data_IF_567222486450
#
_entry.id   IF_567222486450
#
_cell.length_a   1.000
_cell.length_b   1.000
_cell.length_c   1.000
_cell.angle_alpha   90.00
_cell.angle_beta   90.00
_cell.angle_gamma   90.00
#
_symmetry.space_group_name_H-M   'P 1'
#
loop_
_entity.id
_entity.type
_entity.pdbx_description
1 polymer ?
#
# COMPACT_ATOMS: atom_id res chain seq x y z
N UNK A 1 9.99 20.88 -4.37
CA UNK A 1 9.17 19.85 -4.04
C UNK A 1 8.61 19.12 -4.75
N UNK A 2 8.38 17.50 -4.56
CA UNK A 2 8.10 16.92 -5.75
C UNK A 2 6.56 17.03 -5.75
N UNK A 3 5.55 17.28 -6.45
CA UNK A 3 4.33 17.57 -6.31
C UNK A 3 3.63 16.05 -6.52
N UNK A 4 3.66 15.46 -5.00
CA UNK A 4 3.46 14.00 -4.41
C UNK A 4 1.83 14.37 -4.33
N UNK A 5 1.46 14.10 -5.95
CA UNK A 5 -0.18 14.04 -6.34
C UNK A 5 -0.79 12.82 -7.10
N UNK A 6 -1.55 11.63 -6.65
CA UNK A 6 -2.08 11.02 -7.06
C UNK A 6 -3.42 11.15 -7.68
N UNK A 7 -4.21 10.75 -8.47
CA UNK A 7 -5.39 11.22 -8.94
C UNK A 7 -5.97 9.36 -9.03
N UNK A 8 -6.96 9.39 -8.20
CA UNK A 8 -8.29 8.50 -7.98
C UNK A 8 -8.70 8.46 -9.12
N UNK A 9 -9.45 7.61 -10.13
CA UNK A 9 -10.26 7.59 -11.01
C UNK A 9 -11.60 7.29 -10.30
N UNK A 10 -12.51 6.89 -10.91
CA UNK A 10 -13.38 6.55 -10.43
C UNK A 10 -13.49 5.17 -11.52
N UNK A 11 -14.00 3.79 -10.85
CA UNK A 11 -13.53 2.50 -11.67
C UNK A 11 -15.00 2.84 -12.58
N UNK A 12 -14.86 1.52 -13.49
CA UNK A 12 -15.79 1.79 -14.65
C UNK A 12 -16.62 0.34 -14.70
N UNK A 13 -15.81 -0.70 -14.29
CA UNK A 13 -16.01 -2.07 -14.09
C UNK A 13 -15.60 -2.88 -12.69
N UNK A 14 -16.57 -3.80 -12.31
CA UNK A 14 -16.05 -4.62 -11.25
C UNK A 14 -14.54 -5.14 -11.39
N UNK A 15 -14.19 -4.46 -9.74
CA UNK A 15 -12.81 -5.19 -9.62
C UNK A 15 -12.63 -6.47 -9.23
N UNK A 16 -11.90 -7.43 -9.45
CA UNK A 16 -11.79 -9.20 -8.89
C UNK A 16 -10.72 -9.12 -8.24
N UNK A 17 -10.31 -9.80 -7.65
CA UNK A 17 -8.61 -9.97 -6.69
C UNK A 17 -7.95 -11.21 -7.23
N UNK A 18 -7.68 -11.18 -8.47
CA UNK A 18 -7.41 -12.28 -9.27
C UNK A 18 -5.80 -12.49 -9.71
N UNK A 19 -5.07 -10.98 -9.23
CA UNK A 19 -3.44 -10.58 -9.74
C UNK A 19 -3.41 -10.47 -11.11
N UNK A 20 -4.82 -9.86 -11.89
CA UNK A 20 -4.47 -9.53 -13.17
C UNK A 20 -4.71 -7.79 -13.87
N UNK A 21 -3.84 -6.86 -13.52
CA UNK A 21 -3.91 -5.77 -13.93
C UNK A 21 -4.56 -5.10 -14.90
N UNK A 22 -5.05 -6.35 -16.10
CA UNK A 22 -5.60 -5.87 -17.10
C UNK A 22 -7.00 -4.81 -16.67
N UNK A 23 -7.73 -5.17 -15.81
CA UNK A 23 -8.70 -4.63 -15.28
C UNK A 23 -8.45 -3.24 -14.62
N UNK A 24 -7.65 -2.79 -14.19
CA UNK A 24 -6.74 -1.43 -13.51
C UNK A 24 -6.00 -0.31 -15.46
N UNK A 25 -6.65 -0.93 -16.09
CA UNK A 25 -6.02 -0.28 -17.74
C UNK A 25 -5.96 1.36 -17.78
N UNK A 26 -7.53 1.69 -17.03
CA UNK A 26 -7.62 3.25 -16.62
C UNK A 26 -7.27 3.77 -15.55
N UNK A 27 -6.52 3.34 -14.49
CA UNK A 27 -6.08 3.61 -13.68
C UNK A 27 -5.04 4.67 -13.95
N UNK A 28 -4.73 5.73 -12.87
CA UNK A 28 -3.24 6.48 -12.85
C UNK A 28 -2.43 5.28 -12.33
N UNK A 29 -1.10 5.71 -12.93
CA UNK A 29 0.00 4.98 -12.39
C UNK A 29 1.30 5.42 -11.63
N UNK A 30 1.50 4.61 -10.27
CA UNK A 30 3.04 5.54 -10.03
C UNK A 30 3.86 4.38 -10.05
N UNK A 31 5.02 4.92 -10.39
CA UNK A 31 6.18 4.49 -10.76
C UNK A 31 7.55 4.83 -9.61
N UNK A 32 7.56 4.00 -8.59
CA UNK A 32 8.96 3.38 -7.41
C UNK A 32 9.96 2.53 -7.40
N UNK A 33 11.42 2.92 -7.18
CA UNK A 33 11.73 2.30 -6.76
C UNK A 33 12.80 2.45 -6.25
N UNK A 34 13.68 1.33 -5.27
CA UNK A 34 14.66 1.20 -4.25
C UNK A 34 15.93 2.24 -4.71
N UNK A 35 16.20 2.58 -5.76
CA UNK A 35 17.26 2.98 -6.19
C UNK A 35 18.52 2.29 -6.76
N UNK A 36 18.30 0.96 -6.32
CA UNK A 36 18.98 0.33 -6.88
C UNK A 36 19.94 -0.19 -8.58
N UNK A 37 20.89 -0.88 -8.75
CA UNK A 37 20.84 -1.03 -9.87
C UNK A 37 20.22 -1.89 -10.14
N UNK A 38 20.24 -2.33 -11.79
CA UNK A 38 19.81 -3.69 -12.10
C UNK A 38 21.19 -5.06 -12.41
N UNK A 39 20.57 -6.49 -11.99
CA UNK A 39 19.65 -6.50 -11.53
C UNK A 39 18.64 -6.57 -10.28
N UNK A 40 19.20 -6.20 -9.70
CA UNK A 40 19.30 -6.48 -7.53
C UNK A 40 18.12 -5.06 -7.86
N UNK A 41 17.32 -4.37 -8.30
CA UNK A 41 16.76 -3.02 -8.51
C UNK A 41 15.03 -3.88 -8.13
N UNK A 42 14.62 -3.38 -6.92
CA UNK A 42 13.24 -3.84 -6.75
C UNK A 42 12.34 -2.69 -7.03
N UNK A 43 11.05 -2.42 -7.16
CA UNK A 43 10.31 -1.58 -8.03
C UNK A 43 8.82 -2.12 -8.28
N UNK A 44 8.38 -1.20 -7.60
CA UNK A 44 6.71 -1.06 -7.83
C UNK A 44 6.06 0.05 -8.79
N UNK A 45 4.82 -0.68 -9.21
CA UNK A 45 3.63 -0.05 -10.02
C UNK A 45 2.49 0.35 -8.95
N UNK A 46 2.34 1.49 -8.30
CA UNK A 46 0.62 1.67 -7.90
C UNK A 46 0.02 1.93 -8.91
N UNK A 47 -1.27 1.42 -8.92
CA UNK A 47 -2.97 1.59 -9.35
C UNK A 47 -3.97 2.51 -8.70
N UNK A 48 -4.24 3.04 -8.38
CA UNK A 48 -5.54 3.44 -7.57
C UNK A 48 -6.69 3.87 -8.35
N UNK A 49 -8.09 3.54 -7.88
CA UNK A 49 -9.39 3.51 -8.56
C UNK A 49 -10.35 3.71 -7.06
N UNK A 50 -11.67 4.00 -7.29
CA UNK A 50 -12.73 4.51 -6.45
C UNK A 50 -13.82 3.79 -6.89
N UNK A 51 -14.67 3.76 -5.67
CA UNK A 51 -16.46 4.05 -5.91
C UNK A 51 -16.98 4.60 -4.87
N UNK A 52 -18.17 4.22 -4.28
CA UNK A 52 -18.42 5.01 -4.00
C UNK A 52 -18.67 4.17 -2.02
N UNK A 53 -17.91 3.16 -2.20
CA UNK A 53 -18.41 2.13 -1.00
C UNK A 53 -16.28 1.65 -0.78
N UNK A 54 -15.54 1.58 -1.61
CA UNK A 54 -13.82 1.65 -1.61
C UNK A 54 -13.06 2.44 -1.90
N UNK A 55 -12.08 2.63 -1.40
CA UNK A 55 -10.53 3.13 -2.25
C UNK A 55 -9.56 1.54 -2.42
N UNK A 56 -9.71 1.51 -4.48
CA UNK A 56 -9.11 0.46 -4.31
C UNK A 56 -7.70 0.56 -4.73
N UNK A 57 -6.98 -0.18 -4.39
CA UNK A 57 -5.22 -0.06 -4.68
C UNK A 57 -4.44 -1.33 -4.93
N UNK A 58 -4.32 -1.47 -5.88
CA UNK A 58 -3.31 -2.58 -6.90
C UNK A 58 -1.61 -2.05 -6.50
N UNK A 59 -0.95 -2.98 -5.74
CA UNK A 59 0.69 -3.11 -6.41
C UNK A 59 0.72 -3.84 -7.33
N UNK A 60 1.76 -3.77 -8.50
CA UNK A 60 2.47 -4.35 -8.80
C UNK A 60 4.32 -4.73 -8.37
N UNK A 61 4.53 -5.40 -8.05
CA UNK A 61 6.11 -5.16 -7.03
C UNK A 61 6.73 -6.17 -7.96
N UNK A 62 7.99 -6.04 -8.39
CA UNK A 62 9.20 -6.26 -8.67
C UNK A 62 9.57 -6.52 -7.70
N UNK A 63 10.05 -8.42 -7.28
CA UNK A 63 11.06 -8.61 -6.34
C UNK A 63 11.02 -10.16 -6.74
N UNK A 64 12.41 -10.73 -6.67
CA UNK A 64 12.68 -11.71 -7.70
C UNK A 64 13.17 -12.66 -6.10
N UNK A 65 12.28 -13.97 -5.97
CA UNK A 65 12.42 -14.84 -5.10
C UNK A 65 12.54 -14.10 -3.95
N UNK A 66 10.80 -13.71 -3.01
CA UNK A 66 10.68 -12.86 -2.70
C UNK A 66 10.77 -14.12 -1.51
N UNK A 67 10.21 -13.62 -0.01
CA UNK A 67 10.33 -14.26 1.16
C UNK A 67 9.52 -13.83 2.50
N UNK A 68 8.30 -14.52 2.97
CA UNK A 68 8.13 -14.15 4.21
C UNK A 68 7.64 -15.53 5.27
N UNK A 69 8.01 -15.53 6.82
CA UNK A 69 7.74 -15.80 7.41
C UNK A 69 6.62 -16.28 8.20
N UNK A 70 6.01 -15.25 8.58
CA UNK A 70 4.70 -14.81 9.61
C UNK A 70 3.29 -15.23 8.26
N UNK A 71 2.85 -16.08 9.18
CA UNK A 71 1.37 -16.73 8.24
C UNK A 71 -0.01 -16.23 9.04
N UNK A 72 0.53 -15.25 10.45
CA UNK A 72 -0.53 -15.01 11.30
C UNK A 72 -1.11 -13.22 10.97
N UNK A 73 -2.08 -13.51 11.37
CA UNK A 73 -2.72 -12.01 11.19
C UNK A 73 -2.18 -11.37 12.62
N UNK A 74 -2.01 -10.29 13.00
CA UNK A 74 -1.32 -9.24 13.60
C UNK A 74 0.01 -9.85 14.08
N UNK A 75 0.76 -10.99 13.40
CA UNK A 75 1.80 -11.77 14.01
C UNK A 75 2.91 -10.66 13.86
N UNK A 76 4.03 -10.99 14.94
CA UNK A 76 4.92 -9.69 14.90
C UNK A 76 6.17 -10.22 13.97
N UNK A 77 6.54 -8.98 13.27
CA UNK A 77 7.56 -8.76 12.67
C UNK A 77 6.82 -9.14 11.16
N UNK A 78 5.98 -9.07 11.02
CA UNK A 78 5.09 -8.84 9.78
C UNK A 78 6.04 -8.21 8.83
N UNK A 79 6.22 -6.62 9.34
CA UNK A 79 7.06 -5.57 8.17
C UNK A 79 8.34 -6.36 7.64
N UNK A 80 9.24 -7.05 8.08
CA UNK A 80 10.48 -7.52 7.84
C UNK A 80 10.22 -8.57 6.58
N UNK A 81 9.03 -9.14 6.23
CA UNK A 81 8.56 -9.82 5.43
C UNK A 81 8.44 -9.40 4.04
N UNK A 82 9.00 -9.95 2.72
CA UNK A 82 8.60 -9.27 1.39
C UNK A 82 7.09 -9.03 1.30
N UNK A 83 6.89 -8.20 0.91
CA UNK A 83 5.23 -7.52 1.25
C UNK A 83 4.77 -5.70 0.57
N UNK A 84 3.54 -5.58 0.62
CA UNK A 84 3.68 -3.85 0.55
C UNK A 84 2.95 -3.01 1.97
N UNK A 85 3.05 -2.52 1.85
CA UNK A 85 2.24 -1.37 2.81
C UNK A 85 1.78 -0.17 2.49
N UNK A 86 0.42 0.49 3.18
CA UNK A 86 0.32 1.75 2.72
C UNK A 86 -0.45 2.12 3.68
N UNK A 87 -0.02 3.74 3.84
CA UNK A 87 -0.46 4.49 5.06
C UNK A 87 -1.42 5.70 4.51
N UNK A 88 -2.55 5.37 5.53
CA UNK A 88 -4.12 6.50 5.15
C UNK A 88 -3.96 7.77 6.03
N UNK A 89 -3.67 9.14 6.02
CA UNK A 89 -4.48 10.15 6.98
C UNK A 89 -5.91 10.34 5.95
N UNK A 90 -6.57 9.75 6.97
CA UNK A 90 -8.07 10.01 5.78
C UNK A 90 -8.38 11.91 5.72
N UNK A 91 -8.17 12.41 6.90
CA UNK A 91 -8.63 13.82 7.06
C UNK A 91 -7.57 15.07 6.16
N UNK A 92 -6.39 14.23 5.63
CA UNK A 92 -5.37 15.06 5.34
C UNK A 92 -4.93 16.01 5.61
N UNK A 93 -5.21 16.30 7.10
CA UNK A 93 -4.53 17.06 8.15
C UNK A 93 -3.31 17.44 8.20
N UNK A 94 -2.21 16.33 7.67
CA UNK A 94 -0.67 16.42 7.87
C UNK A 94 -0.23 16.65 8.95
N UNK A 95 -0.72 15.69 10.36
CA UNK A 95 -0.38 16.28 11.19
C UNK A 95 1.40 15.26 11.61
N UNK A 96 2.25 15.78 12.30
CA UNK A 96 3.75 15.07 13.00
C UNK A 96 3.21 14.12 14.15
N UNK A 97 1.53 13.80 14.01
CA UNK A 97 1.12 12.46 15.11
C UNK A 97 0.63 11.64 14.25
N UNK A 98 0.39 10.41 14.61
CA UNK A 98 -0.32 9.69 13.67
C UNK A 98 -1.74 9.69 14.68
N UNK A 99 -2.57 9.87 14.24
CA UNK A 99 -4.09 10.36 14.97
C UNK A 99 -5.12 9.27 14.68
N UNK A 100 -6.34 9.66 14.98
CA UNK A 100 -7.18 8.28 15.29
C UNK A 100 -7.78 8.00 14.16
N UNK A 101 -7.68 8.85 12.88
CA UNK A 101 -8.23 8.86 11.47
C UNK A 101 -7.02 8.16 10.58
N UNK A 102 -5.60 8.44 11.15
CA UNK A 102 -4.80 7.86 10.62
C UNK A 102 -4.56 5.79 10.40
N UNK A 103 -4.58 5.22 9.27
CA UNK A 103 -3.94 3.73 9.79
C UNK A 103 -3.40 3.63 8.77
N UNK A 104 -2.59 2.27 8.60
CA UNK A 104 -1.54 1.50 8.12
C UNK A 104 -2.28 0.08 7.97
N UNK A 105 -1.77 -0.13 6.94
CA UNK A 105 -1.74 -1.94 6.89
C UNK A 105 0.23 -2.23 5.75
N UNK A 106 -0.16 -3.31 7.00
CA UNK A 106 0.96 -4.12 5.72
C UNK A 106 0.42 -6.08 5.30
N UNK A 107 0.94 -6.05 4.25
CA UNK A 107 0.10 -7.48 3.87
C UNK A 107 1.77 -8.09 3.18
N UNK A 108 1.69 -9.64 3.67
CA UNK A 108 2.94 -10.29 3.45
C UNK A 108 2.86 -10.52 2.16
N UNK A 109 3.61 -11.36 1.57
CA UNK A 109 3.44 -12.71 0.54
C UNK A 109 2.84 -13.57 0.49
N UNK A 110 2.66 -14.36 1.92
CA UNK A 110 1.72 -15.48 2.60
C UNK A 110 0.19 -14.59 2.53
N UNK A 111 -0.15 -13.39 2.37
CA UNK A 111 -1.24 -13.05 2.06
C UNK A 111 -1.55 -12.65 4.04
N UNK A 112 -0.97 -12.81 5.01
CA UNK A 112 -0.97 -12.58 6.29
C UNK A 112 -1.21 -10.54 6.15
N UNK A 113 -2.00 -10.05 7.05
CA UNK A 113 -1.87 -8.67 7.37
C UNK A 113 -1.60 -8.04 8.83
N UNK A 114 -0.76 -7.18 9.03
CA UNK A 114 -0.79 -6.72 10.04
C UNK A 114 -1.32 -4.73 9.79
N UNK A 115 -2.06 -4.53 10.80
CA UNK A 115 -3.09 -3.14 10.92
C UNK A 115 -3.00 -2.35 12.24
N UNK A 116 -2.93 -1.42 11.89
CA UNK A 116 -2.41 -0.32 12.93
C UNK A 116 -3.33 1.28 12.58
N UNK A 117 -3.78 1.51 13.97
CA UNK A 117 -4.26 2.88 13.78
C UNK A 117 -3.66 4.07 14.59
N UNK A 118 -3.38 5.49 14.64
CA UNK A 118 -3.12 5.81 15.12
C UNK A 118 -4.01 6.29 16.55
N UNK A 119 -3.02 7.00 17.63
CA UNK A 119 -3.80 7.36 18.56
C UNK A 119 -3.59 8.80 19.18
N UNK A 120 -3.02 9.16 18.19
CA UNK A 120 -2.09 10.57 18.54
C UNK A 120 -1.51 10.85 19.61
N UNK A 121 -0.85 9.48 19.69
CA UNK A 121 0.06 9.41 20.65
C UNK A 121 1.39 8.74 19.91
N UNK A 122 2.29 8.31 21.05
CA UNK A 122 3.68 7.95 20.69
C UNK A 122 3.34 6.84 20.15
N UNK A 123 2.32 6.15 20.52
CA UNK A 123 2.59 4.63 20.21
C UNK A 123 1.09 4.40 19.70
N UNK A 124 0.97 3.73 18.14
CA UNK A 124 -0.45 3.31 17.32
C UNK A 124 -1.36 1.91 18.13
N UNK A 125 -2.68 1.98 17.78
CA UNK A 125 -3.74 0.77 18.43
C UNK A 125 -3.16 -0.49 17.48
N UNK A 126 -2.16 -1.26 17.68
CA UNK A 126 -1.89 -2.26 17.02
C UNK A 126 -2.95 -3.39 17.38
N UNK A 127 -3.86 -2.78 18.00
CA UNK A 127 -5.40 -4.47 18.54
C UNK A 127 -6.38 -3.75 17.63
N UNK A 128 -6.48 -2.98 17.10
CA UNK A 128 -7.54 -1.84 16.05
C UNK A 128 -7.46 -2.99 14.63
N UNK A 129 -8.75 -3.56 14.43
CA UNK A 129 -8.26 -4.72 12.94
C UNK A 129 -9.34 -4.03 11.76
N UNK A 130 -8.81 -3.72 10.88
CA UNK A 130 -9.31 -2.97 9.54
C UNK A 130 -10.22 -3.79 8.32
N UNK A 131 -10.99 -3.80 8.10
CA UNK A 131 -12.13 -3.74 6.84
C UNK A 131 -11.40 -4.01 5.73
N UNK A 132 -10.25 -4.00 5.70
CA UNK A 132 -9.64 -4.01 3.72
C UNK A 132 -9.71 -5.72 3.39
N UNK A 133 -10.31 -5.46 2.08
CA UNK A 133 -10.69 -6.77 1.64
C UNK A 133 -9.02 -6.91 0.51
N UNK A 134 -8.95 -7.72 0.73
CA UNK A 134 -6.86 -8.19 0.04
C UNK A 134 -6.67 -9.49 -0.73
N UNK A 135 -5.68 -9.47 -1.53
CA UNK A 135 -5.24 -10.58 -2.06
C UNK A 135 -4.06 -10.35 -2.50
N UNK A 136 -3.21 -10.96 -2.13
CA UNK A 136 -2.00 -11.40 -2.89
C UNK A 136 -1.33 -12.70 -3.44
N UNK A 137 -0.96 -12.34 -5.08
CA UNK A 137 -1.05 -13.14 -5.53
C UNK A 137 0.80 -13.74 -6.36
N UNK A 138 1.47 -14.39 -6.18
CA UNK A 138 2.76 -14.31 -6.95
C UNK A 138 3.05 -14.32 -7.93
N UNK A 139 3.78 -13.82 -9.19
CA UNK A 139 4.25 -13.84 -9.92
C UNK A 139 5.19 -14.75 -10.43
N UNK A 140 4.62 -15.98 -10.32
CA UNK A 140 5.94 -17.05 -11.21
C UNK A 140 5.78 -17.29 -12.34
N UNK A 141 6.76 -17.61 -13.02
CA UNK A 141 7.61 -18.39 -14.53
C UNK A 141 7.38 -19.63 -14.60
N UNK A 142 7.27 -19.92 -15.76
CA UNK A 142 7.36 -21.67 -16.27
C UNK A 142 7.92 -22.41 -15.85
N UNK A 143 9.33 -21.67 -15.75
CA UNK A 143 10.23 -22.25 -14.24
C UNK A 143 10.23 -22.44 -13.41
N UNK A 144 8.94 -22.00 -12.46
CA UNK A 144 8.90 -22.13 -10.99
C UNK A 144 9.88 -20.92 -10.24
N UNK A 145 10.24 -20.21 -10.89
CA UNK A 145 10.70 -18.48 -10.60
C UNK A 145 9.50 -17.61 -9.99
N UNK A 146 9.75 -17.62 -8.68
CA UNK A 146 9.14 -16.23 -8.46
C UNK A 146 9.55 -14.82 -8.72
N UNK A 147 9.01 -13.63 -10.03
CA UNK A 147 9.73 -12.60 -10.03
C UNK A 147 8.84 -11.52 -9.52
N UNK A 148 8.20 -11.77 -8.57
CA UNK A 148 7.62 -10.67 -8.23
C UNK A 148 6.35 -11.13 -7.45
N UNK A 149 5.00 -9.97 -7.34
CA UNK A 149 4.05 -10.14 -6.81
C UNK A 149 2.71 -8.63 -7.01
N UNK A 150 1.48 -9.54 -6.77
CA UNK A 150 0.58 -8.39 -7.49
C UNK A 150 -0.79 -8.55 -6.02
N UNK A 151 -0.22 -7.38 -5.16
CA UNK A 151 -1.40 -7.31 -3.98
C UNK A 151 -2.56 -6.05 -4.43
N UNK A 152 -4.10 -6.99 -4.72
CA UNK A 152 -5.23 -6.25 -4.69
C UNK A 152 -6.00 -5.70 -3.20
N UNK A 153 -6.33 -4.49 -3.09
CA UNK A 153 -6.64 -4.49 -1.74
C UNK A 153 -7.73 -3.16 -2.09
N UNK A 154 -9.25 -3.57 -1.36
CA UNK A 154 -10.20 -2.66 -0.89
C UNK A 154 -10.78 -1.86 0.13
N UNK A 155 -10.15 -0.61 0.78
CA UNK A 155 -10.41 -0.15 1.71
C UNK A 155 -11.68 0.39 1.89
N UNK A 156 -12.31 0.24 2.78
CA UNK A 156 -14.14 1.13 3.05
C UNK A 156 -14.37 1.92 3.59
N UNK A 157 -14.74 3.64 2.69
CA UNK A 157 -14.71 4.51 3.48
C UNK A 157 -15.43 4.48 4.64
N UNK A 158 -16.03 3.87 4.97
CA UNK A 158 -16.95 4.05 6.52
C UNK A 158 -15.31 3.68 7.43
N UNK A 159 -14.80 2.75 6.74
CA UNK A 159 -13.38 2.40 7.90
C UNK A 159 -12.71 3.93 8.02
N UNK A 160 -12.53 4.25 7.00
CA UNK A 160 -11.73 5.90 7.03
C UNK A 160 -12.74 7.19 7.48
N UNK A 161 -13.96 7.01 7.84
CA UNK A 161 -14.95 7.91 8.20
C UNK A 161 -15.00 9.00 7.33
N UNK A 162 -14.90 8.55 5.97
CA UNK A 162 -14.60 9.60 4.64
C UNK A 162 -16.25 9.44 4.09
N UNK A 163 -16.34 10.37 3.36
CA UNK A 163 -17.85 10.52 2.73
C UNK A 163 -17.08 10.50 0.84
N UNK A 164 -16.97 9.74 -0.04
CA UNK A 164 -16.22 9.74 -1.07
C UNK A 164 -16.85 10.64 -1.90
N UNK A 165 -16.19 11.74 -2.43
CA UNK A 165 -16.82 12.81 -3.23
C UNK A 165 -16.29 13.27 -4.20
N UNK A 166 -16.69 13.13 -5.76
CA UNK A 166 -15.47 13.17 -6.70
C UNK A 166 -15.21 14.62 -7.07
N UNK A 167 -13.74 15.07 -7.04
CA UNK A 167 -13.06 16.18 -7.46
C UNK A 167 -12.63 17.00 -5.84
N UNK A 168 -13.66 16.34 -4.77
CA UNK A 168 -13.60 17.09 -3.47
C UNK A 168 -12.81 16.40 -2.72
N UNK A 169 -12.93 15.22 -2.47
CA UNK A 169 -12.30 14.40 -1.56
C UNK A 169 -10.58 14.05 -1.79
N UNK A 170 -9.96 14.54 -0.71
CA UNK A 170 -8.57 14.60 -0.66
C UNK A 170 -7.99 13.40 0.50
N UNK A 171 -7.02 12.48 0.19
CA UNK A 171 -6.52 11.87 1.76
C UNK A 171 -5.15 12.27 1.70
N UNK A 172 -4.68 12.03 2.42
CA UNK A 172 -2.94 11.93 2.55
C UNK A 172 -2.90 10.27 2.37
N UNK A 173 -1.88 9.94 2.12
CA UNK A 173 -1.37 8.70 1.63
C UNK A 173 0.16 8.38 1.37
N UNK A 174 0.59 7.26 2.00
CA UNK A 174 1.91 6.70 1.17
C UNK A 174 1.58 5.31 1.31
N UNK A 175 2.49 5.08 -0.16
CA UNK A 175 2.92 3.51 -0.44
C UNK A 175 4.21 2.99 -0.55
N UNK A 176 4.35 2.18 0.29
CA UNK A 176 5.92 1.31 0.59
C UNK A 176 5.84 -0.11 0.27
N UNK A 177 7.04 -0.59 -0.27
CA UNK A 177 7.37 -2.07 -0.48
C UNK A 177 8.59 -2.41 0.94
N UNK A 178 7.80 -3.14 1.49
CA UNK A 178 8.75 -4.19 2.38
C UNK A 178 9.41 -5.55 2.34
N UNK A 179 10.77 -5.67 2.97
CA UNK A 179 11.34 -6.97 2.95
C UNK A 179 12.41 -6.42 3.75
N UNK A 180 13.49 -8.01 3.04
CA UNK A 180 14.57 -7.96 3.90
C UNK A 180 15.49 -7.98 2.75
N UNK A 181 16.77 -7.55 2.94
CA UNK A 181 17.83 -7.44 1.76
C UNK A 181 18.64 -9.02 1.53
N UNK A 182 18.69 -9.65 0.50
CA UNK A 182 19.06 -10.47 0.49
C UNK A 182 20.75 -11.03 0.85
N UNK A 183 21.43 -10.22 0.72
CA UNK A 183 22.54 -9.63 1.22
C UNK A 183 23.37 -10.14 2.63
N UNK A 184 22.87 -8.65 3.19
CA UNK A 184 22.79 -8.66 4.52
C UNK A 184 22.01 -9.12 5.89
N UNK A 185 20.27 -9.44 5.18
CA UNK A 185 19.21 -10.43 6.01
C UNK A 185 18.60 -8.81 6.84
N UNK A 186 19.29 -7.55 6.64
CA UNK A 186 18.97 -6.11 7.01
C UNK A 186 17.32 -5.82 6.40
N UNK A 187 16.73 -5.18 7.18
CA UNK A 187 15.13 -4.46 7.31
C UNK A 187 15.76 -4.01 5.81
N UNK A 188 15.49 -3.65 4.75
CA UNK A 188 14.85 -2.99 3.34
C UNK A 188 13.49 -2.73 3.31
N UNK A 189 13.18 -1.29 2.93
CA UNK A 189 12.22 -0.61 2.34
C UNK A 189 12.47 0.42 1.62
N UNK A 190 11.43 0.59 0.49
CA UNK A 190 11.24 2.26 -0.28
C UNK A 190 9.61 2.54 -0.57
N UNK A 191 9.78 3.40 -0.89
CA UNK A 191 8.14 4.21 -0.73
C UNK A 191 8.30 5.14 -1.43
N UNK A 192 7.12 5.92 -1.95
CA UNK A 192 6.61 6.66 -2.75
C UNK A 192 7.12 8.04 -2.57
N UNK A 193 6.91 7.95 -1.11
CA UNK A 193 6.69 10.09 -0.82
C UNK A 193 8.30 10.26 0.09
N UNK A 194 9.11 9.62 0.31
CA UNK A 194 10.41 9.10 0.65
C UNK A 194 10.03 9.54 2.14
N UNK A 195 9.61 9.15 2.79
CA UNK A 195 9.38 9.27 4.21
C UNK A 195 10.88 8.84 4.71
N UNK A 196 11.17 9.53 5.15
CA UNK A 196 12.39 9.47 6.65
C UNK A 196 12.06 8.49 7.91
N UNK A 197 10.51 8.41 8.45
CA UNK A 197 9.88 7.55 9.42
C UNK A 197 8.65 7.67 8.55
N UNK A 198 8.03 6.17 9.20
CA UNK A 198 6.63 5.92 9.08
C UNK A 198 5.57 6.71 10.26
N UNK A 199 4.13 6.70 10.23
CA UNK A 199 3.51 7.08 11.17
C UNK A 199 3.82 8.61 11.43
N UNK A 200 4.33 9.50 10.01
CA UNK A 200 4.60 10.94 10.34
C UNK A 200 3.56 11.42 9.22
N UNK A 201 2.44 11.67 9.03
CA UNK A 201 1.39 11.97 7.98
C UNK A 201 1.88 13.60 7.25
N UNK A 202 2.55 14.31 8.16
CA UNK A 202 3.37 15.57 7.90
C UNK A 202 4.05 15.19 6.02
N UNK A 203 5.01 14.08 6.25
CA UNK A 203 5.17 13.93 4.88
C UNK A 203 4.62 13.19 3.61
N UNK A 204 3.54 12.80 4.14
CA UNK A 204 2.55 11.35 3.10
C UNK A 204 2.48 12.58 1.70
N UNK A 205 1.93 12.00 0.79
CA UNK A 205 1.61 12.61 -0.61
C UNK A 205 0.06 12.76 -0.68
N UNK A 206 -0.92 13.23 -1.13
CA UNK A 206 -1.80 13.27 -1.80
C UNK A 206 -2.03 12.50 -2.61
N UNK A 207 -3.95 11.82 -2.41
CA UNK A 207 -4.29 11.67 -3.18
C UNK A 207 -6.17 11.72 -2.98
N UNK A 208 -6.41 12.58 -4.47
CA UNK A 208 -7.51 13.03 -4.68
C UNK A 208 -8.55 12.01 -5.60
N UNK A 209 -9.80 12.34 -5.59
CA UNK A 209 -10.86 11.40 -6.11
C UNK A 209 -11.21 12.37 -7.64
N UNK A 210 -11.25 11.51 -8.56
CA UNK A 210 -11.48 12.03 -9.62
C UNK A 210 -12.55 11.36 -10.73
N UNK A 211 -13.02 12.09 -11.72
CA UNK A 211 -13.89 10.88 -12.88
C UNK A 211 -12.98 10.18 -13.42
N UNK A 212 -13.93 8.78 -13.87
CA UNK A 212 -13.46 8.17 -15.24
C UNK A 212 -12.92 8.47 -16.18
#
# INVERSE_FOLDING_TARGET
MKDLLVLAKRKTSDITFEGKLEQWHHANRLDFDDGAAPPERRSAVVCVLWDEKYLYIAFDVRRKNPRAKVTERDGHGLWFDDGIEFLIDAKNDKGTLFMQDDIAYHINILDAVFDDRGTGGPKQDVSWNGKAIHKMNLKAQENGEVTGYVCEVAVPWEELGVAPVENVTVVGIDFCVNGTDDLTGAYHYFDWAGLKLFHYPDGFGELKLVGA
#
